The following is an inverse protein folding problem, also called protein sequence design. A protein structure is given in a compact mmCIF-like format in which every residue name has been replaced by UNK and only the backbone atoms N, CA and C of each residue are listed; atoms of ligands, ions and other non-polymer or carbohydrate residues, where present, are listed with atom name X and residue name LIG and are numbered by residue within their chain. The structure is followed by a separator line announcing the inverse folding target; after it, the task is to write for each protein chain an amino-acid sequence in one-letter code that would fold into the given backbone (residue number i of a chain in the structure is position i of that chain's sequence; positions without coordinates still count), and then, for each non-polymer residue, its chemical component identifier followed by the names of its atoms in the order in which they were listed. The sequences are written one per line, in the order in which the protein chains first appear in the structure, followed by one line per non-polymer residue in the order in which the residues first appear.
data_IF_346599958187
#
_entry.id   IF_346599958187
#
_cell.length_a   1.000
_cell.length_b   1.000
_cell.length_c   1.000
_cell.angle_alpha   90.00
_cell.angle_beta   90.00
_cell.angle_gamma   90.00
#
_symmetry.space_group_name_H-M   'P 1'
#
loop_
_entity.id
_entity.type
_entity.pdbx_description
1 polymer ?
#
# COMPACT_ATOMS: atom_id res chain seq x y z
N UNK A 1 -15.05 7.30 -20.11
CA UNK A 1 -13.75 7.63 -19.90
C UNK A 1 -14.01 8.17 -18.03
N UNK A 2 -15.05 7.84 -17.41
CA UNK A 2 -15.41 8.17 -16.34
C UNK A 2 -14.86 6.71 -15.61
N UNK A 3 -14.98 5.54 -15.93
CA UNK A 3 -14.74 4.33 -14.80
C UNK A 3 -12.57 4.62 -14.79
N UNK A 4 -12.04 4.87 -15.79
CA UNK A 4 -11.21 4.84 -15.79
C UNK A 4 -10.06 6.04 -15.25
N UNK A 5 -10.60 7.24 -15.08
CA UNK A 5 -10.47 8.16 -13.63
C UNK A 5 -10.43 7.63 -12.35
N UNK A 6 -11.91 6.78 -12.15
CA UNK A 6 -12.16 6.60 -10.89
C UNK A 6 -11.25 4.81 -10.18
N UNK A 7 -10.97 4.34 -11.51
CA UNK A 7 -9.83 2.99 -11.12
C UNK A 7 -8.38 3.55 -10.81
N UNK A 8 -8.28 4.64 -10.97
CA UNK A 8 -6.99 5.57 -10.56
C UNK A 8 -7.41 5.61 -9.42
N UNK A 9 -8.15 6.46 -9.13
CA UNK A 9 -8.31 7.17 -7.70
C UNK A 9 -8.34 5.61 -6.67
N UNK A 10 -8.96 4.53 -6.74
CA UNK A 10 -8.91 3.58 -6.34
C UNK A 10 -8.12 2.84 -6.10
N UNK A 11 -6.81 2.77 -7.24
CA UNK A 11 -5.47 2.15 -7.00
C UNK A 11 -4.51 3.15 -6.15
N UNK A 12 -4.45 4.06 -6.17
CA UNK A 12 -4.09 5.53 -5.52
C UNK A 12 -4.23 5.33 -4.11
N UNK A 13 -5.43 5.12 -3.67
CA UNK A 13 -5.89 4.72 -2.36
C UNK A 13 -5.44 3.73 -1.58
N UNK A 14 -5.35 2.34 -2.33
CA UNK A 14 -4.73 1.03 -2.01
C UNK A 14 -3.45 1.28 -1.87
N UNK A 15 -2.82 1.99 -2.28
CA UNK A 15 -1.53 2.37 -2.26
C UNK A 15 -0.79 3.17 -0.75
N UNK A 16 -2.05 4.54 -0.87
CA UNK A 16 -1.58 5.18 0.46
C UNK A 16 -1.96 4.58 1.38
N UNK A 17 -3.23 4.17 1.75
CA UNK A 17 -3.59 2.77 2.84
C UNK A 17 -3.00 1.98 3.09
N UNK A 18 -1.47 1.06 2.39
CA UNK A 18 -0.63 0.13 2.81
C UNK A 18 0.18 1.04 3.30
N UNK A 19 0.51 1.89 2.55
CA UNK A 19 2.00 2.81 2.85
C UNK A 19 1.88 3.04 4.52
N UNK A 20 0.32 3.98 4.83
CA UNK A 20 -0.07 4.09 6.48
C UNK A 20 0.16 2.68 7.35
N UNK A 21 -0.83 2.20 6.90
CA UNK A 21 -0.60 0.30 7.82
C UNK A 21 0.63 0.38 7.76
N UNK A 22 1.83 0.07 6.47
CA UNK A 22 3.23 -0.24 7.02
C UNK A 22 3.66 0.76 8.16
N UNK A 23 3.71 2.06 7.85
CA UNK A 23 4.34 2.69 8.95
C UNK A 23 3.47 2.56 10.70
N UNK A 24 2.80 2.49 10.26
CA UNK A 24 1.93 2.08 11.99
C UNK A 24 2.38 0.57 12.47
N UNK A 25 2.82 -0.19 11.61
CA UNK A 25 3.18 -1.92 12.15
C UNK A 25 4.84 -1.61 12.45
N UNK A 26 5.44 -0.87 11.25
CA UNK A 26 6.97 -1.01 12.08
C UNK A 26 6.90 0.19 13.25
N UNK A 27 5.99 1.05 14.09
CA UNK A 27 6.22 1.85 15.11
C UNK A 27 5.60 1.24 15.99
N UNK A 28 4.77 0.24 15.63
CA UNK A 28 4.30 -0.97 16.88
C UNK A 28 5.23 -2.16 16.66
N UNK A 29 5.55 -2.81 15.66
CA UNK A 29 6.97 -3.29 15.75
C UNK A 29 8.30 -3.14 16.85
N UNK A 30 8.36 -1.88 16.65
CA UNK A 30 9.74 -0.98 17.00
C UNK A 30 9.33 -0.78 18.50
N UNK A 31 7.62 -0.70 19.25
CA UNK A 31 7.70 -0.16 19.98
C UNK A 31 7.23 -1.15 20.80
N UNK A 32 6.24 -2.54 20.82
CA UNK A 32 6.32 -3.37 21.25
C UNK A 32 6.33 -4.45 20.18
N UNK A 33 7.34 -4.93 20.10
CA UNK A 33 7.37 -6.17 19.21
C UNK A 33 6.90 -8.02 19.93
N UNK A 34 6.89 -7.93 20.88
CA UNK A 34 5.97 -8.80 21.80
C UNK A 34 4.57 -9.20 21.83
N UNK A 35 3.49 -8.05 21.06
CA UNK A 35 2.89 -7.46 20.96
C UNK A 35 1.73 -8.14 19.65
N UNK A 36 2.81 -8.90 18.96
CA UNK A 36 2.62 -8.26 17.57
C UNK A 36 1.97 -9.83 16.87
N UNK A 37 1.52 -10.95 16.46
CA UNK A 37 0.85 -12.17 16.44
C UNK A 37 1.81 -12.40 14.63
N UNK A 38 2.06 -13.58 15.00
CA UNK A 38 3.08 -13.87 13.65
C UNK A 38 2.23 -13.87 12.21
N UNK A 39 1.02 -13.63 12.22
CA UNK A 39 -0.06 -13.25 11.29
C UNK A 39 -0.07 -11.53 10.50
N UNK A 40 0.08 -10.79 12.08
CA UNK A 40 0.10 -9.46 12.11
C UNK A 40 1.45 -9.11 11.38
N UNK A 41 2.96 -9.82 11.53
CA UNK A 41 3.89 -9.59 11.40
C UNK A 41 4.28 -10.02 9.86
N UNK A 42 3.51 -10.92 9.55
CA UNK A 42 3.09 -11.29 8.28
C UNK A 42 2.66 -10.33 7.07
N UNK A 43 1.57 -10.41 7.22
CA UNK A 43 0.98 -9.09 6.50
C UNK A 43 1.45 -7.84 6.72
N UNK A 44 2.08 -7.05 7.71
CA UNK A 44 2.86 -6.07 8.12
C UNK A 44 3.91 -5.89 6.79
N UNK A 45 4.94 -7.35 6.93
CA UNK A 45 5.89 -7.17 5.62
C UNK A 45 5.57 -7.07 4.46
N UNK A 46 4.52 -7.48 4.06
CA UNK A 46 3.63 -7.50 3.01
C UNK A 46 2.84 -6.13 2.40
N UNK A 47 2.91 -4.94 3.65
CA UNK A 47 2.38 -3.59 2.96
C UNK A 47 3.29 -3.17 2.39
N UNK A 48 4.50 -2.89 2.64
CA UNK A 48 5.30 -2.37 1.93
C UNK A 48 5.11 -2.80 0.11
N UNK A 49 5.33 -3.91 -0.55
CA UNK A 49 5.41 -4.71 -1.83
C UNK A 49 3.87 -4.41 -2.05
N UNK A 50 3.03 -4.38 -1.10
CA UNK A 50 1.97 -3.73 -1.87
C UNK A 50 1.52 -2.95 -1.99
N UNK A 51 1.99 -1.93 -1.64
CA UNK A 51 1.72 -0.12 -1.50
C UNK A 51 3.06 0.06 -2.86
N UNK A 52 3.86 -0.79 -2.48
CA UNK A 52 4.90 -0.44 -4.31
C UNK A 52 4.26 -0.63 -5.45
N UNK A 53 3.59 -2.25 -5.32
CA UNK A 53 2.64 -2.58 -6.75
C UNK A 53 1.42 -1.44 -7.07
N UNK A 54 1.25 -1.04 -6.63
CA UNK A 54 -0.19 -0.01 -6.60
C UNK A 54 0.33 1.13 -6.99
N UNK A 55 1.54 1.61 -6.42
CA UNK A 55 2.13 2.93 -6.80
C UNK A 55 2.51 3.03 -7.92
N UNK A 56 3.37 1.80 -8.75
CA UNK A 56 3.70 1.61 -9.71
C UNK A 56 2.63 1.45 -11.17
N UNK A 57 1.27 1.05 -10.53
CA UNK A 57 0.68 0.44 -11.04
C UNK A 57 -0.14 1.69 -11.93
N UNK A 58 -0.29 2.74 -10.50
CA UNK A 58 -0.75 4.39 -10.78
C UNK A 58 -0.29 4.95 -11.53
N UNK A 59 0.88 4.95 -11.36
CA UNK A 59 2.13 5.49 -12.57
C UNK A 59 1.85 5.04 -14.03
N UNK A 60 2.25 4.04 -14.30
CA UNK A 60 1.96 3.52 -15.64
C UNK A 60 0.37 3.73 -16.13
N UNK A 61 -0.58 3.60 -15.27
CA UNK A 61 -1.64 4.25 -16.07
C UNK A 61 -2.25 5.79 -16.33
N UNK A 62 -0.85 6.42 -15.98
CA UNK A 62 -0.52 8.22 -15.66
C UNK A 62 0.02 8.64 -17.17
N UNK A 63 0.65 7.15 -17.44
CA UNK A 63 1.61 7.28 -18.17
C UNK A 63 0.95 8.15 -19.46
N UNK A 64 1.12 9.28 -20.64
CA UNK A 64 0.78 9.61 -21.57
C UNK A 64 0.81 8.65 -22.66
N UNK A 65 0.04 8.39 -23.27
CA UNK A 65 -0.14 7.92 -24.77
C UNK A 65 0.45 8.42 -25.69
N UNK A 66 1.78 8.17 -26.30
CA UNK A 66 2.56 8.80 -27.39
C UNK A 66 1.75 8.28 -28.51
#
# INVERSE_FOLDING_TARGET
MKNTRVLRYVILFIAVAAAVYDLMFFVRLYQYPHSLSNNEILYGYWALPVAMVFLFLYAYLNKPRR
#
